data_IF_293630688124
#
_entry.id   IF_293630688124
#
_cell.length_a   1.000
_cell.length_b   1.000
_cell.length_c   1.000
_cell.angle_alpha   90.00
_cell.angle_beta   90.00
_cell.angle_gamma   90.00
#
_symmetry.space_group_name_H-M   'P 1'
#
loop_
_entity.id
_entity.type
_entity.pdbx_description
1 polymer ?
#
# COMPACT_ATOMS: atom_id res chain seq x y z
N UNK A 1 -16.44 -1.76 25.65
CA UNK A 1 -16.26 -1.42 24.56
C UNK A 1 -16.08 -1.68 23.54
N UNK A 2 -16.40 -1.00 22.70
CA UNK A 2 -16.14 -1.63 21.13
C UNK A 2 -15.13 -1.27 20.95
N UNK A 3 -13.72 -2.56 20.25
CA UNK A 3 -12.62 -2.22 20.04
C UNK A 3 -12.07 -1.85 18.56
N UNK A 4 -10.73 -1.49 18.35
CA UNK A 4 -10.69 -0.94 17.00
C UNK A 4 -10.02 -2.58 16.17
N UNK A 5 -10.14 -2.22 14.80
CA UNK A 5 -10.04 -3.38 13.78
C UNK A 5 -9.48 -2.72 12.78
N UNK A 6 -7.96 -3.21 13.14
CA UNK A 6 -6.94 -3.17 11.84
C UNK A 6 -7.51 -3.63 10.40
N UNK A 7 -7.30 -2.76 9.19
CA UNK A 7 -7.04 -3.51 8.18
C UNK A 7 -5.85 -3.09 7.35
N UNK A 8 -5.18 -4.24 7.23
CA UNK A 8 -4.09 -3.89 6.13
C UNK A 8 -4.19 -4.23 4.36
N UNK A 9 -3.88 -3.39 3.55
CA UNK A 9 -4.04 -3.65 2.14
C UNK A 9 -2.88 -3.44 1.41
N UNK A 10 -2.38 -4.91 0.69
CA UNK A 10 -0.99 -5.36 -0.10
C UNK A 10 -1.42 -4.47 -1.13
N UNK A 11 -1.44 -3.13 -1.58
CA UNK A 11 -1.17 -2.47 -2.76
C UNK A 11 0.19 -2.38 -3.66
N UNK A 12 0.83 -3.09 -3.20
CA UNK A 12 1.80 -3.06 -4.48
C UNK A 12 2.07 -2.62 -5.78
N UNK A 13 1.59 -3.20 -6.31
CA UNK A 13 1.23 -2.54 -7.62
C UNK A 13 0.53 -1.13 -8.27
N UNK A 14 -0.04 -0.83 -7.25
CA UNK A 14 -0.33 0.62 -7.04
C UNK A 14 0.66 1.32 -7.09
N UNK A 15 1.53 1.63 -6.17
CA UNK A 15 2.73 2.22 -5.84
C UNK A 15 3.69 2.41 -6.98
N UNK A 16 3.78 1.40 -8.18
CA UNK A 16 4.29 1.52 -9.34
C UNK A 16 3.27 1.23 -10.59
N UNK A 17 2.20 2.00 -10.06
CA UNK A 17 1.74 1.87 -11.46
C UNK A 17 1.78 2.64 -12.40
N UNK A 18 2.43 3.94 -12.49
CA UNK A 18 2.55 4.41 -13.82
C UNK A 18 3.66 3.79 -14.78
N UNK A 19 5.07 3.23 -13.95
CA UNK A 19 5.64 2.24 -14.66
C UNK A 19 4.88 1.45 -15.18
N UNK A 20 3.99 0.28 -14.77
CA UNK A 20 3.07 -0.34 -15.42
C UNK A 20 2.10 -0.46 -16.52
N UNK A 21 1.41 0.96 -16.35
CA UNK A 21 0.50 1.47 -17.34
C UNK A 21 1.57 1.96 -18.59
N UNK A 22 2.90 2.48 -18.20
CA UNK A 22 3.64 3.31 -19.48
C UNK A 22 3.95 1.62 -20.34
N UNK A 23 4.16 0.77 -20.06
CA UNK A 23 4.70 -0.28 -20.62
C UNK A 23 3.78 -0.68 -21.78
N UNK A 24 4.59 -0.59 -22.98
CA UNK A 24 3.94 -1.33 -24.26
C UNK A 24 3.14 -2.40 -24.65
N UNK A 25 4.07 -3.56 -23.43
CA UNK A 25 3.81 -5.01 -23.85
C UNK A 25 2.55 -5.31 -22.81
N UNK A 26 1.32 -5.81 -23.25
CA UNK A 26 0.05 -6.24 -22.30
C UNK A 26 1.10 -7.50 -21.57
N UNK A 27 1.64 -8.16 -22.54
CA UNK A 27 2.17 -10.00 -21.45
C UNK A 27 2.68 -9.20 -20.20
N UNK A 28 4.00 -8.22 -20.29
CA UNK A 28 4.58 -7.70 -19.56
C UNK A 28 4.00 -6.90 -18.51
N UNK A 29 2.92 -6.12 -18.78
CA UNK A 29 2.22 -5.65 -17.61
C UNK A 29 1.90 -6.60 -16.83
N UNK A 30 1.32 -7.85 -17.16
CA UNK A 30 0.18 -8.93 -16.47
C UNK A 30 1.68 -9.12 -16.05
N UNK A 31 2.68 -10.14 -16.49
CA UNK A 31 4.05 -10.31 -15.54
C UNK A 31 4.13 -9.91 -14.53
N UNK A 32 4.51 -8.36 -14.64
CA UNK A 32 4.79 -7.52 -13.34
C UNK A 32 4.09 -7.64 -11.79
N UNK A 33 2.28 -7.11 -12.77
CA UNK A 33 1.02 -7.47 -11.72
C UNK A 33 1.08 -8.77 -10.80
N UNK A 34 1.25 -9.77 -11.51
CA UNK A 34 1.52 -11.26 -11.48
C UNK A 34 2.41 -11.60 -10.05
N UNK A 35 3.90 -10.37 -10.00
CA UNK A 35 5.00 -11.09 -9.74
C UNK A 35 4.71 -10.50 -8.60
N UNK A 36 4.33 -8.89 -8.80
CA UNK A 36 4.11 -7.86 -7.71
C UNK A 36 2.83 -8.64 -6.66
N UNK A 37 1.92 -9.99 -7.06
CA UNK A 37 0.69 -10.30 -5.93
C UNK A 37 1.57 -11.18 -5.31
N UNK A 38 2.43 -12.21 -6.01
CA UNK A 38 3.48 -13.00 -5.26
C UNK A 38 4.06 -12.57 -4.49
N UNK A 39 4.21 -11.62 -4.10
CA UNK A 39 5.01 -10.99 -2.54
C UNK A 39 3.69 -10.81 -1.40
N UNK A 40 2.56 -10.77 -2.12
CA UNK A 40 1.44 -10.76 -0.93
C UNK A 40 1.39 -10.76 0.62
N UNK A 41 2.42 -12.67 0.50
CA UNK A 41 1.94 -13.24 1.80
C UNK A 41 2.93 -12.35 2.74
N UNK A 42 4.42 -12.31 2.24
CA UNK A 42 5.23 -11.92 3.30
C UNK A 42 5.05 -10.29 3.74
N UNK A 43 3.61 -9.47 3.37
CA UNK A 43 3.17 -8.70 3.77
C UNK A 43 2.26 -8.97 5.23
N UNK A 44 1.83 -10.01 5.59
CA UNK A 44 1.58 -10.41 6.86
C UNK A 44 2.65 -10.38 7.32
N UNK A 45 3.53 -10.15 7.79
CA UNK A 45 4.60 -9.58 8.73
C UNK A 45 4.66 -8.46 8.70
N UNK A 46 4.31 -7.45 8.43
CA UNK A 46 4.33 -6.37 8.87
C UNK A 46 3.06 -6.25 9.76
N UNK A 47 2.41 -6.78 9.84
CA UNK A 47 0.90 -6.95 11.39
C UNK A 47 1.68 -8.02 12.02
N UNK A 48 2.57 -7.95 12.06
CA UNK A 48 3.12 -9.52 13.16
C UNK A 48 2.96 -9.36 14.60
N UNK A 49 2.52 -7.89 14.80
CA UNK A 49 1.89 -7.26 16.22
C UNK A 49 0.76 -7.02 16.72
N UNK A 50 -0.27 -7.56 15.54
CA UNK A 50 -1.87 -7.63 15.95
C UNK A 50 -1.85 -8.88 15.80
N UNK A 51 -2.97 -8.97 17.10
CA UNK A 51 -3.84 -10.06 17.46
C UNK A 51 -4.92 -10.54 16.59
N UNK A 52 -4.80 -9.26 15.76
CA UNK A 52 -6.79 -9.42 15.31
C UNK A 52 -6.52 -8.35 14.39
N UNK A 53 -6.43 -8.80 12.88
CA UNK A 53 -6.74 -7.93 11.92
C UNK A 53 -7.21 -8.18 10.57
N UNK A 54 -7.73 -7.93 9.19
CA UNK A 54 -8.25 -7.72 8.14
C UNK A 54 -6.99 -7.66 7.48
N UNK A 55 -6.62 -8.60 6.54
CA UNK A 55 -5.64 -8.41 5.31
C UNK A 55 -6.24 -8.52 3.93
N UNK A 56 -6.69 -7.54 3.67
CA UNK A 56 -6.88 -7.45 2.01
C UNK A 56 -5.79 -7.38 0.76
N UNK A 57 -6.10 -8.95 0.06
CA UNK A 57 -4.76 -9.22 -1.07
C UNK A 57 -5.48 -9.48 -1.84
N UNK A 58 -4.38 -9.19 -3.32
CA UNK A 58 -4.92 -9.39 -4.63
C UNK A 58 -5.22 -10.88 -5.14
N UNK A 59 -4.90 -11.63 -4.20
CA UNK A 59 -4.57 -12.94 -4.23
C UNK A 59 -5.04 -13.71 -3.26
N UNK A 60 -5.66 -15.05 -3.33
CA UNK A 60 -5.56 -15.71 -1.96
C UNK A 60 -4.38 -16.69 -1.24
N UNK A 61 -3.95 -16.59 -0.32
CA UNK A 61 -3.06 -16.84 0.62
C UNK A 61 -3.08 -18.60 0.97
N UNK A 62 -1.93 -19.20 0.50
CA UNK A 62 -1.97 -20.90 1.05
C UNK A 62 -2.17 -20.78 2.76
N UNK A 63 -3.65 -21.98 2.90
CA UNK A 63 -3.85 -22.24 4.24
C UNK A 63 -3.19 -22.43 4.95
N UNK A 64 -1.88 -23.26 4.99
CA UNK A 64 -1.14 -23.80 5.25
C UNK A 64 0.53 -22.71 5.41
N UNK A 65 0.47 -21.40 4.95
CA UNK A 65 1.12 -20.24 5.08
C UNK A 65 0.25 -19.62 6.26
N UNK A 66 -0.63 -19.12 5.86
CA UNK A 66 -1.39 -18.78 7.24
C UNK A 66 -1.82 -19.48 8.69
N UNK A 67 -1.77 -20.71 8.58
CA UNK A 67 -1.87 -21.12 9.92
C UNK A 67 -0.15 -21.39 10.70
N UNK A 68 0.74 -21.50 9.43
CA UNK A 68 2.24 -21.11 9.76
C UNK A 68 2.17 -19.56 10.59
N UNK A 69 1.75 -18.83 9.93
CA UNK A 69 1.94 -17.12 10.55
C UNK A 69 1.49 -17.22 11.40
N UNK A 70 -0.43 -17.71 11.87
CA UNK A 70 -0.67 -17.39 13.21
C UNK A 70 -0.17 -18.15 13.97
N UNK A 71 0.41 -19.19 14.02
CA UNK A 71 1.23 -19.60 14.83
C UNK A 71 2.53 -19.17 15.42
N UNK A 72 3.20 -18.84 14.16
CA UNK A 72 4.43 -17.88 14.62
C UNK A 72 4.28 -16.21 15.23
N UNK A 73 3.34 -16.03 14.85
CA UNK A 73 2.41 -14.69 15.67
C UNK A 73 2.12 -14.11 16.49
N UNK A 74 1.16 -15.73 16.79
CA UNK A 74 0.06 -15.29 18.07
C UNK A 74 -1.25 -14.63 17.52
N UNK A 75 -1.47 -15.07 16.13
CA UNK A 75 -2.69 -13.64 15.63
C UNK A 75 -3.97 -14.81 15.78
N UNK A 76 -4.68 -14.14 16.68
CA UNK A 76 -6.00 -14.95 17.06
C UNK A 76 -7.08 -15.08 15.91
N UNK A 77 -6.84 -13.91 15.35
CA UNK A 77 -7.98 -13.85 14.35
C UNK A 77 -7.55 -12.95 12.90
N UNK A 78 -7.49 -13.69 12.04
CA UNK A 78 -7.36 -13.29 10.70
C UNK A 78 -8.46 -13.56 10.02
N UNK A 79 -8.69 -12.48 8.99
CA UNK A 79 -9.64 -12.80 7.71
C UNK A 79 -9.22 -12.29 6.97
N UNK A 80 -9.18 -13.04 5.78
CA UNK A 80 -8.03 -12.34 4.36
C UNK A 80 -9.29 -12.02 3.10
N UNK A 81 -9.92 -10.55 2.97
CA UNK A 81 -10.46 -10.50 1.78
C UNK A 81 -9.52 -10.24 0.71
N UNK A 82 -9.82 -11.22 -0.58
CA UNK A 82 -9.80 -11.33 -1.99
C UNK A 82 -10.32 -10.66 -3.33
N UNK A 83 -10.59 -9.30 -3.64
CA UNK A 83 -11.41 -9.06 -4.43
C UNK A 83 -11.71 -9.86 -5.60
N UNK A 84 -12.85 -9.98 -6.06
CA UNK A 84 -12.84 -10.78 -7.29
C UNK A 84 -12.19 -10.42 -8.41
N UNK A 85 -12.02 -9.58 -8.80
CA UNK A 85 -10.83 -9.02 -10.25
C UNK A 85 -9.30 -8.72 -9.59
N UNK A 86 -8.43 -8.88 -10.40
CA UNK A 86 -7.16 -8.58 -9.93
C UNK A 86 -6.38 -7.44 -11.25
N UNK A 87 -6.59 -6.48 -11.36
CA UNK A 87 -6.40 -5.00 -12.21
C UNK A 87 -5.07 -4.50 -11.95
N UNK A 88 -4.53 -4.82 -10.83
CA UNK A 88 -2.92 -4.24 -10.64
C UNK A 88 -3.71 -2.95 -10.02
N UNK A 89 -4.61 -2.34 -9.74
CA UNK A 89 -5.16 -1.98 -8.36
C UNK A 89 -5.96 -1.88 -7.74
N UNK A 90 -5.61 -2.66 -6.56
CA UNK A 90 -5.92 -3.34 -5.53
C UNK A 90 -7.63 -3.01 -4.56
N UNK A 91 -7.39 -0.92 -4.43
CA UNK A 91 -7.97 -0.53 -3.52
C UNK A 91 -9.43 -0.37 -4.59
N UNK A 92 -9.02 -0.38 -6.38
CA UNK A 92 -10.04 -0.06 -7.04
C UNK A 92 -11.05 -1.25 -7.05
N UNK A 93 -10.17 -2.47 -7.19
CA UNK A 93 -10.68 -3.68 -7.57
C UNK A 93 -11.36 -4.43 -5.98
N UNK A 94 -10.81 -3.59 -5.12
CA UNK A 94 -12.05 -3.62 -3.73
C UNK A 94 -13.07 -2.50 -3.79
N UNK A 95 -12.89 -1.51 -4.24
CA UNK A 95 -14.11 -0.37 -3.89
C UNK A 95 -15.24 -1.23 -5.10
N UNK A 96 -14.96 -1.87 -6.19
CA UNK A 96 -15.98 -2.35 -6.92
C UNK A 96 -16.53 -3.58 -6.69
N UNK A 97 -15.75 -4.61 -5.76
CA UNK A 97 -16.27 -5.49 -5.22
C UNK A 97 -16.99 -4.95 -3.83
N UNK A 98 -18.67 -5.98 -4.74
CA UNK A 98 -19.44 -5.64 -3.35
C UNK A 98 -19.47 -6.02 -2.19
N UNK A 99 -18.52 -7.68 -2.47
CA UNK A 99 -19.15 -8.40 -1.06
C UNK A 99 -17.54 -7.84 -0.18
N UNK A 100 -16.49 -7.40 -0.51
CA UNK A 100 -15.48 -6.74 -0.21
C UNK A 100 -15.71 -5.62 0.66
N UNK A 101 -16.72 -4.86 -0.19
CA UNK A 101 -17.41 -3.04 0.83
C UNK A 101 -17.78 -3.29 1.74
N UNK A 102 -18.76 -4.44 1.24
CA UNK A 102 -19.94 -4.83 2.25
C UNK A 102 -19.16 -4.70 3.63
N UNK A 103 -18.67 -6.20 3.36
CA UNK A 103 -17.33 -6.58 4.88
C UNK A 103 -17.17 -5.63 5.40
N UNK A 104 -16.18 -4.31 4.72
CA UNK A 104 -15.11 -3.23 5.47
C UNK A 104 -16.51 -2.37 5.98
N UNK A 105 -17.57 -1.84 5.20
CA UNK A 105 -19.21 -1.22 6.03
C UNK A 105 -19.47 -2.59 7.08
N UNK A 106 -19.28 -3.75 7.40
CA UNK A 106 -19.71 -4.44 7.94
C UNK A 106 -19.03 -4.58 9.70
N UNK A 107 -17.50 -4.41 8.76
CA UNK A 107 -16.51 -4.19 10.06
C UNK A 107 -16.70 -3.27 10.92
N UNK A 108 -16.93 -1.76 10.24
CA UNK A 108 -17.24 -0.50 10.71
C UNK A 108 -18.38 -0.15 11.46
N UNK A 109 -19.29 -0.96 11.52
CA UNK A 109 -20.38 -0.69 12.21
C UNK A 109 -20.67 -2.05 13.63
N UNK A 110 -19.00 -2.95 13.49
CA UNK A 110 -19.18 -4.43 14.69
C UNK A 110 -17.89 -3.56 15.45
N UNK A 111 -17.07 -2.87 15.13
CA UNK A 111 -15.88 -2.25 15.71
C UNK A 111 -16.38 -0.47 15.86
N UNK A 112 -15.58 -0.33 16.88
CA UNK A 112 -15.23 1.41 16.97
C UNK A 112 -15.15 2.35 15.76
N UNK A 113 -13.70 1.72 15.14
CA UNK A 113 -13.20 2.29 13.93
C UNK A 113 -12.43 1.77 13.57
N UNK A 114 -12.28 1.42 12.32
CA UNK A 114 -11.22 1.11 11.25
C UNK A 114 -10.04 1.24 11.32
N UNK A 115 -8.71 0.86 11.37
CA UNK A 115 -7.53 1.60 11.55
C UNK A 115 -7.19 0.56 10.13
N UNK A 116 -7.16 1.65 9.02
CA UNK A 116 -6.31 1.49 7.64
C UNK A 116 -5.07 1.87 7.43
N UNK A 117 -4.19 0.78 6.90
CA UNK A 117 -3.14 0.59 6.56
C UNK A 117 -2.50 0.27 4.91
N UNK A 118 -2.12 0.59 4.52
CA UNK A 118 -1.96 -0.03 2.93
C UNK A 118 -0.24 -0.13 2.84
N UNK A 119 0.30 -0.84 1.72
CA UNK A 119 1.38 -0.88 1.44
C UNK A 119 2.63 0.06 0.67
N UNK A 120 1.79 1.26 -0.02
CA UNK A 120 1.74 2.06 0.03
C UNK A 120 0.67 2.95 -0.08
N UNK A 121 0.72 4.59 0.21
CA UNK A 121 -0.68 5.54 0.14
C UNK A 121 -0.82 5.77 -1.27
N UNK A 122 -2.16 5.70 -2.21
CA UNK A 122 -2.07 5.81 -3.37
C UNK A 122 -3.15 6.92 -3.36
N UNK A 123 -3.42 7.28 -4.60
CA UNK A 123 -4.76 8.34 -4.65
C UNK A 123 -6.13 7.03 -4.98
N UNK A 124 -5.67 5.44 -5.18
CA UNK A 124 -6.67 4.82 -5.16
C UNK A 124 -7.28 4.14 -3.51
N UNK A 125 -5.96 4.34 -2.65
CA UNK A 125 -6.05 3.86 -1.44
C UNK A 125 -6.99 5.22 -0.52
N UNK A 126 -6.60 6.03 -0.90
CA UNK A 126 -6.97 7.59 -0.48
C UNK A 126 -8.75 7.80 -0.82
N UNK A 127 -9.07 7.22 -2.09
CA UNK A 127 -10.45 7.34 -2.68
C UNK A 127 -11.07 5.97 -1.76
N UNK A 128 -10.66 4.81 -1.33
CA UNK A 128 -10.92 3.71 -0.91
C UNK A 128 -11.50 4.24 0.49
N UNK A 129 -10.83 5.13 1.04
CA UNK A 129 -10.69 5.58 2.20
C UNK A 129 -12.18 6.39 2.55
N UNK A 130 -12.20 7.60 1.86
CA UNK A 130 -13.59 8.07 1.46
C UNK A 130 -14.53 7.62 1.38
N UNK A 131 -14.40 6.68 0.71
CA UNK A 131 -15.74 6.03 0.13
C UNK A 131 -16.34 5.25 1.32
N UNK A 132 -15.24 4.71 2.35
CA UNK A 132 -15.80 4.19 3.46
C UNK A 132 -16.41 5.11 4.60
N UNK A 133 -15.71 6.50 4.80
CA UNK A 133 -16.41 7.48 5.25
C UNK A 133 -17.71 7.89 5.15
N UNK A 134 -17.71 7.80 3.69
CA UNK A 134 -19.28 8.08 2.71
C UNK A 134 -19.79 7.52 3.33
N UNK A 135 -19.53 5.89 3.37
CA UNK A 135 -20.69 5.08 4.25
C UNK A 135 -20.86 4.99 5.84
N UNK A 136 -20.25 5.90 6.32
CA UNK A 136 -20.33 6.31 7.51
C UNK A 136 -19.55 5.25 8.52
N UNK A 137 -18.61 4.55 7.89
CA UNK A 137 -17.57 3.67 8.60
C UNK A 137 -16.56 5.20 9.18
N UNK A 138 -16.02 4.96 10.49
CA UNK A 138 -15.10 5.72 11.54
C UNK A 138 -13.45 4.88 10.66
N UNK A 139 -12.62 5.65 10.02
CA UNK A 139 -11.72 5.56 9.49
C UNK A 139 -10.54 6.36 10.08
N UNK A 140 -9.37 5.27 10.71
CA UNK A 140 -7.91 6.22 10.80
C UNK A 140 -7.25 5.41 9.68
N UNK A 141 -5.78 6.30 9.39
CA UNK A 141 -4.76 5.73 8.83
C UNK A 141 -3.71 6.60 9.08
N UNK A 142 -3.35 5.57 10.49
CA UNK A 142 -2.60 6.59 11.13
C UNK A 142 -1.17 6.61 10.83
N UNK A 143 -0.43 5.92 9.53
CA UNK A 143 0.74 6.31 8.67
C UNK A 143 0.53 6.96 7.28
N UNK A 144 -0.67 7.00 6.75
CA UNK A 144 -1.14 7.67 5.62
C UNK A 144 -0.74 8.88 5.79
N UNK A 145 -0.34 9.94 4.94
CA UNK A 145 0.05 11.30 4.57
C UNK A 145 -1.47 11.67 4.04
N UNK A 146 -2.08 13.22 4.28
CA UNK A 146 -2.90 14.05 4.02
C UNK A 146 -3.03 13.86 2.40
N UNK A 147 -4.07 14.00 1.77
CA UNK A 147 -4.15 13.76 0.26
C UNK A 147 -3.28 15.55 0.05
N UNK A 148 -3.21 16.63 0.51
CA UNK A 148 -2.52 17.79 0.46
C UNK A 148 -1.14 17.70 0.46
N UNK A 149 -0.70 16.08 0.93
CA UNK A 149 0.78 15.93 1.86
C UNK A 149 1.24 15.07 0.71
N UNK A 150 0.11 14.32 -0.03
CA UNK A 150 1.26 12.86 -0.68
C UNK A 150 1.93 13.18 -1.53
N UNK A 151 1.96 14.26 -2.33
CA UNK A 151 3.36 14.70 -2.84
C UNK A 151 4.53 14.43 -2.57
N UNK A 152 4.86 14.99 -0.97
CA UNK A 152 6.08 14.43 -0.29
C UNK A 152 6.92 13.08 -0.58
N UNK A 153 5.57 12.20 -0.47
CA UNK A 153 6.09 10.51 -0.77
C UNK A 153 6.35 10.07 -1.91
N UNK A 154 5.34 11.10 -3.33
CA UNK A 154 5.94 10.80 -4.31
C UNK A 154 7.69 10.87 -4.78
N UNK A 155 7.69 12.51 -4.36
CA UNK A 155 8.76 13.45 -4.87
C UNK A 155 9.95 12.96 -3.98
N UNK A 156 9.91 12.65 -2.80
CA UNK A 156 10.66 11.81 -2.22
C UNK A 156 11.24 10.45 -2.16
N UNK A 157 10.39 9.52 -2.35
CA UNK A 157 10.54 8.17 -2.73
C UNK A 157 11.17 8.18 -4.05
N UNK A 158 11.55 9.30 -4.69
CA UNK A 158 12.21 8.97 -6.06
C UNK A 158 13.84 9.45 -5.93
N UNK A 159 14.88 8.27 -6.30
CA UNK A 159 16.12 8.75 -6.31
C UNK A 159 16.74 10.29 -6.41
N UNK A 160 15.96 10.90 -7.63
CA UNK A 160 16.00 12.40 -7.95
C UNK A 160 16.04 12.65 -6.44
N UNK A 161 14.66 13.21 -5.56
CA UNK A 161 13.68 13.54 -4.94
C UNK A 161 14.73 13.71 -3.58
N UNK A 162 15.45 12.30 -3.15
CA UNK A 162 15.80 12.36 -2.28
C UNK A 162 17.57 12.91 -2.28
N UNK A 163 18.07 12.83 -3.43
CA UNK A 163 19.30 13.70 -4.06
C UNK A 163 19.15 15.31 -3.43
N UNK A 164 18.03 15.42 -4.31
CA UNK A 164 17.45 17.02 -4.22
C UNK A 164 17.47 17.79 -2.68
N UNK A 165 16.56 16.93 -1.87
CA UNK A 165 16.23 17.01 -0.68
C UNK A 165 17.67 16.84 0.44
N UNK A 166 18.67 16.19 -0.47
CA UNK A 166 20.29 16.27 0.58
C UNK A 166 20.83 17.29 -0.08
N UNK A 167 20.91 17.77 -1.27
CA UNK A 167 21.23 18.86 -1.07
C UNK A 167 20.89 20.55 -0.33
N UNK A 168 19.44 20.13 -0.52
CA UNK A 168 18.83 21.17 0.77
C UNK A 168 19.23 21.13 1.27
N UNK A 169 19.50 20.13 2.44
CA UNK A 169 19.57 20.33 3.67
C UNK A 169 21.04 19.56 4.05
N UNK A 170 22.28 20.02 2.97
CA UNK A 170 23.56 19.80 2.97
C UNK A 170 23.95 20.95 3.45
N UNK A 171 23.35 21.59 3.15
CA UNK A 171 23.79 23.58 3.74
C UNK A 171 23.82 23.50 5.47
N UNK A 172 22.36 22.41 5.98
CA UNK A 172 22.03 22.63 7.17
C UNK A 172 22.73 21.33 8.34
N UNK A 173 22.90 20.04 7.32
CA UNK A 173 23.22 19.24 7.94
C UNK A 173 24.80 18.27 7.83
N UNK A 174 25.97 18.55 7.89
CA UNK A 174 27.18 18.66 7.74
C UNK A 174 27.49 17.25 7.73
N UNK A 175 26.54 16.47 8.64
CA UNK A 175 26.70 14.91 8.49
C UNK A 175 26.14 13.79 7.40
N UNK A 176 25.11 14.91 6.62
CA UNK A 176 24.23 14.08 5.86
C UNK A 176 25.39 14.00 4.57
N UNK A 177 25.65 12.58 3.74
CA UNK A 177 26.76 13.10 2.65
C UNK A 177 26.03 12.29 1.94
N UNK A 178 26.00 12.64 0.62
CA UNK A 178 25.50 12.01 -0.86
C UNK A 178 26.95 12.12 -1.74
N UNK A 179 27.02 10.57 -2.37
CA UNK A 179 28.25 10.74 -3.22
C UNK A 179 28.01 11.91 -4.51
N UNK A 180 28.65 12.37 -5.03
CA UNK A 180 29.47 13.00 -6.62
C UNK A 180 28.17 12.41 -7.24
N UNK A 181 27.49 13.14 -7.88
CA UNK A 181 26.49 12.57 -9.24
C UNK A 181 25.79 13.56 -9.73
N UNK A 182 25.16 13.41 -10.76
CA UNK A 182 24.11 14.57 -11.58
C UNK A 182 22.79 13.57 -11.68
N UNK A 183 21.57 14.66 -11.96
CA UNK A 183 20.63 13.86 -12.21
C UNK A 183 20.04 14.28 -13.92
N UNK A 184 19.88 13.59 -14.47
CA UNK A 184 20.06 13.21 -15.60
C UNK A 184 18.45 13.49 -16.28
N UNK A 185 17.80 14.40 -16.82
CA UNK A 185 16.19 14.15 -17.55
C UNK A 185 16.37 13.69 -18.84
N UNK A 186 17.29 13.19 -19.72
CA UNK A 186 17.52 12.49 -20.90
C UNK A 186 19.29 12.29 -21.34
N UNK A 187 18.63 12.05 -22.39
CA UNK A 187 20.54 11.21 -22.98
C UNK A 187 21.14 13.12 -23.32
N UNK A 188 21.11 13.62 -23.73
CA UNK A 188 21.89 14.88 -23.93
C UNK A 188 22.30 15.32 -22.64
N UNK A 189 21.63 15.17 -21.31
CA UNK A 189 21.98 15.91 -20.12
C UNK A 189 23.06 14.62 -19.29
N UNK A 190 22.94 13.41 -20.09
CA UNK A 190 24.00 12.18 -19.58
C UNK A 190 25.19 12.40 -20.17
N UNK A 191 25.31 12.96 -21.66
CA UNK A 191 26.22 12.87 -22.04
C UNK A 191 27.56 14.27 -21.98
N UNK A 192 27.10 14.81 -20.69
CA UNK A 192 27.52 16.08 -20.40
C UNK A 192 28.73 15.47 -18.62
#
# INVERSE_FOLDING_TARGET
MKKERAVRIFNLSEDVWPFIESMGDERAKRLEIEENADLSDRDLYSMAEEFEFTFISPREISAEFIDYFKKLCMVRELEILVPKTHSGQLCEDALNDKRVMKRLVELGKTHKRLSLSSYSTTASFLKLVEKLIEKGVEVVTPAAPEEENAWTVNFYGSKSGIRQLTQINGAIRSDLKMPNGVISSGVTDTAR
#
